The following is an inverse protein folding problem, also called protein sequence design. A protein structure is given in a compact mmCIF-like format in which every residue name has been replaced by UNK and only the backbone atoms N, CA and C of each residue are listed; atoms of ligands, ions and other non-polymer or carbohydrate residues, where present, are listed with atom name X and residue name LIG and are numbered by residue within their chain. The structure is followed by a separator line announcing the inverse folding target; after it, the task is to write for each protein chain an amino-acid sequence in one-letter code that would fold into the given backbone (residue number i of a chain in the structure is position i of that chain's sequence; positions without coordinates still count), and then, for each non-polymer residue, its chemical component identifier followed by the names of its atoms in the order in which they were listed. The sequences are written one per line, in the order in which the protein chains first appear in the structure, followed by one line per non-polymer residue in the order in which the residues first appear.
data_IF_388079089952
#
_entry.id   IF_388079089952
#
_cell.length_a   1.000
_cell.length_b   1.000
_cell.length_c   1.000
_cell.angle_alpha   90.00
_cell.angle_beta   90.00
_cell.angle_gamma   90.00
#
_symmetry.space_group_name_H-M   'P 1'
#
loop_
_entity.id
_entity.type
_entity.pdbx_description
1 polymer ?
#
# COMPACT_ATOMS: atom_id res chain seq x y z
N UNK A 1 2.43 27.94 36.07
CA UNK A 1 3.99 27.39 35.54
C UNK A 1 3.75 27.20 34.57
N UNK A 2 3.78 27.33 33.61
CA UNK A 2 3.84 26.80 31.96
C UNK A 2 5.51 26.08 31.79
N UNK A 3 5.08 24.75 31.62
CA UNK A 3 6.74 23.87 31.08
C UNK A 3 7.03 24.48 29.85
N UNK A 4 8.38 24.73 30.43
CA UNK A 4 9.27 25.23 28.52
C UNK A 4 8.72 24.10 27.89
N UNK A 5 8.14 24.51 26.91
CA UNK A 5 8.47 23.29 25.52
C UNK A 5 9.35 22.70 25.38
N UNK A 6 9.92 21.19 25.51
CA UNK A 6 11.25 21.15 24.85
C UNK A 6 11.45 20.43 23.57
N UNK A 7 11.74 21.65 22.92
CA UNK A 7 11.67 21.61 21.20
C UNK A 7 12.46 20.24 20.87
N UNK A 8 13.50 19.92 21.45
CA UNK A 8 14.47 19.15 21.18
C UNK A 8 14.18 18.31 21.62
N UNK A 9 12.80 17.41 22.62
CA UNK A 9 13.16 16.00 23.06
C UNK A 9 11.53 16.37 22.19
N UNK A 10 10.71 17.16 21.68
CA UNK A 10 9.38 16.70 20.91
C UNK A 10 10.31 15.96 19.48
N UNK A 11 10.57 16.62 19.03
CA UNK A 11 11.38 16.40 17.58
C UNK A 11 12.50 14.90 17.77
N UNK A 12 12.89 14.58 18.70
CA UNK A 12 13.22 13.76 18.84
C UNK A 12 12.58 12.07 19.10
N UNK A 13 11.22 12.73 19.95
CA UNK A 13 10.08 11.76 19.78
C UNK A 13 9.53 11.52 18.65
N UNK A 14 9.24 12.68 18.40
CA UNK A 14 8.68 12.81 16.83
C UNK A 14 9.53 11.47 15.65
N UNK A 15 10.23 11.77 15.55
CA UNK A 15 11.74 10.97 14.48
C UNK A 15 11.46 9.47 15.18
N UNK A 16 11.68 9.11 16.16
CA UNK A 16 11.54 7.93 16.62
C UNK A 16 9.96 7.27 16.24
N UNK A 17 8.93 8.11 16.82
CA UNK A 17 7.52 7.89 16.21
C UNK A 17 7.74 7.25 15.26
N UNK A 18 8.51 8.28 14.33
CA UNK A 18 8.13 7.75 12.75
C UNK A 18 8.95 6.56 12.30
N UNK A 19 10.09 6.62 12.59
CA UNK A 19 11.24 5.44 12.84
C UNK A 19 10.83 4.16 12.92
N UNK A 20 10.05 3.70 13.96
CA UNK A 20 9.14 2.87 14.41
C UNK A 20 7.72 2.69 14.20
N UNK A 21 6.97 3.52 13.08
CA UNK A 21 5.65 3.47 12.35
C UNK A 21 5.14 2.91 13.25
N UNK A 22 5.09 3.99 14.62
CA UNK A 22 3.86 4.66 15.83
C UNK A 22 3.18 5.90 15.16
N UNK A 23 2.54 5.83 14.10
CA UNK A 23 1.64 6.45 13.03
C UNK A 23 0.88 7.75 14.18
N UNK A 24 0.06 6.66 15.07
CA UNK A 24 -0.83 7.31 16.15
C UNK A 24 -0.33 8.48 16.97
N UNK A 25 1.08 7.74 17.32
CA UNK A 25 1.71 8.51 18.45
C UNK A 25 2.73 9.74 17.71
N UNK A 26 2.79 9.56 16.25
CA UNK A 26 3.50 10.21 15.22
C UNK A 26 2.34 11.37 15.48
N UNK A 27 1.20 11.74 14.46
CA UNK A 27 -0.13 12.64 15.12
C UNK A 27 -0.14 13.47 15.98
N UNK A 28 -0.11 12.31 17.65
CA UNK A 28 -0.69 13.16 18.46
C UNK A 28 0.40 13.97 19.11
N UNK A 29 1.89 13.92 18.63
CA UNK A 29 2.82 14.76 18.65
C UNK A 29 2.95 15.97 18.01
N UNK A 30 2.54 15.72 16.81
CA UNK A 30 2.18 16.57 15.52
C UNK A 30 1.28 18.23 16.16
N UNK A 31 -0.09 17.53 17.21
CA UNK A 31 -0.98 18.29 17.29
C UNK A 31 -0.76 19.00 18.68
N UNK A 32 0.45 18.81 19.46
CA UNK A 32 0.82 18.73 20.70
C UNK A 32 0.99 20.40 20.90
N UNK A 33 1.84 21.36 20.09
CA UNK A 33 2.55 22.50 20.03
C UNK A 33 1.71 23.31 19.27
N UNK A 34 0.52 22.98 18.72
CA UNK A 34 -0.60 24.11 18.00
C UNK A 34 0.03 23.82 16.54
N UNK A 35 -1.30 24.05 15.48
CA UNK A 35 -1.19 24.14 13.83
C UNK A 35 0.18 25.43 13.66
N UNK A 36 0.19 26.09 13.99
CA UNK A 36 1.24 27.16 13.97
C UNK A 36 2.60 27.22 14.19
N UNK A 37 2.69 26.94 15.46
CA UNK A 37 3.72 26.50 15.95
C UNK A 37 4.39 25.38 15.36
N UNK A 38 3.90 24.03 15.42
CA UNK A 38 4.32 22.70 14.57
C UNK A 38 4.34 23.13 13.03
N UNK A 39 3.62 23.59 12.42
CA UNK A 39 4.43 24.30 11.26
C UNK A 39 5.70 25.06 10.82
N UNK A 40 6.32 25.83 11.93
CA UNK A 40 7.20 26.34 11.98
C UNK A 40 8.48 25.63 12.28
N UNK A 41 8.11 24.54 12.97
CA UNK A 41 9.20 23.59 13.83
C UNK A 41 9.77 22.37 12.19
N UNK A 42 8.21 22.42 11.99
CA UNK A 42 8.44 21.44 10.96
C UNK A 42 9.16 21.68 9.38
N UNK A 43 8.81 23.28 9.18
CA UNK A 43 9.72 23.22 8.00
C UNK A 43 11.26 23.59 8.20
N UNK A 44 11.53 23.73 9.82
CA UNK A 44 12.95 23.81 10.15
C UNK A 44 13.76 23.13 10.08
N UNK A 45 12.87 21.66 10.57
CA UNK A 45 12.88 20.39 10.48
C UNK A 45 13.56 19.77 9.09
N UNK A 46 12.85 20.37 7.78
CA UNK A 46 13.51 19.80 6.55
C UNK A 46 14.52 20.86 6.04
N UNK A 47 15.30 21.40 6.73
CA UNK A 47 16.46 22.32 6.41
C UNK A 47 17.77 21.20 6.67
N UNK A 48 17.63 20.42 8.08
CA UNK A 48 17.83 19.37 8.36
C UNK A 48 19.34 18.34 8.01
N UNK A 49 20.39 18.08 7.85
CA UNK A 49 21.02 17.33 7.13
C UNK A 49 20.66 15.77 7.53
N UNK A 50 20.10 15.26 8.56
CA UNK A 50 19.28 14.18 8.45
C UNK A 50 18.24 13.76 8.03
N UNK A 51 18.40 12.48 6.92
CA UNK A 51 17.34 12.14 6.09
C UNK A 51 15.76 12.16 6.97
N UNK A 52 16.42 11.31 8.17
CA UNK A 52 14.91 10.81 8.55
C UNK A 52 14.19 11.99 9.96
N UNK A 53 14.89 12.98 10.03
CA UNK A 53 14.41 14.30 10.87
C UNK A 53 13.36 14.63 9.24
N UNK A 54 14.25 15.14 8.49
CA UNK A 54 13.23 15.32 7.14
C UNK A 54 11.93 14.39 6.53
N UNK A 55 12.09 13.25 6.91
CA UNK A 55 10.80 12.54 6.63
C UNK A 55 9.89 12.65 7.50
N UNK A 56 10.25 12.92 9.02
CA UNK A 56 9.18 12.77 9.63
C UNK A 56 8.77 14.58 9.85
N UNK A 57 9.38 15.78 9.59
CA UNK A 57 9.03 16.53 8.68
C UNK A 57 7.62 16.55 7.67
N UNK A 58 8.23 16.06 6.69
CA UNK A 58 7.23 15.43 5.34
C UNK A 58 5.68 14.76 6.32
N UNK A 59 5.55 14.03 6.90
CA UNK A 59 4.57 13.54 7.53
C UNK A 59 3.74 14.21 8.70
N UNK A 60 4.60 15.16 9.40
CA UNK A 60 3.88 16.19 10.18
C UNK A 60 3.03 17.49 9.29
N UNK A 61 3.92 17.88 7.94
CA UNK A 61 3.08 18.74 6.84
C UNK A 61 1.74 18.13 6.79
N UNK A 62 2.04 17.02 6.23
CA UNK A 62 0.99 15.88 5.45
C UNK A 62 -0.26 16.24 6.57
N UNK A 63 -0.23 15.85 7.78
CA UNK A 63 -1.10 15.63 9.10
C UNK A 63 -1.58 17.03 8.52
N UNK A 64 -0.48 18.25 8.91
CA UNK A 64 -1.08 19.61 9.26
C UNK A 64 -2.13 20.12 7.94
N UNK A 65 -1.83 19.20 7.36
CA UNK A 65 -3.14 19.76 5.60
C UNK A 65 -3.04 21.13 4.94
N UNK A 66 -3.34 21.44 4.44
CA UNK A 66 -3.54 22.37 3.56
C UNK A 66 -3.14 23.11 2.44
N UNK A 67 -3.49 24.05 1.82
CA UNK A 67 -2.53 24.54 0.70
C UNK A 67 -1.06 25.33 0.87
N UNK A 68 -0.81 25.45 2.31
CA UNK A 68 0.94 25.96 2.60
C UNK A 68 1.39 25.03 2.68
N UNK A 69 1.11 23.76 3.26
CA UNK A 69 1.89 22.30 3.65
C UNK A 69 1.92 21.92 2.36
N UNK A 70 0.57 21.66 1.01
CA UNK A 70 1.33 21.12 -0.09
C UNK A 70 2.35 22.18 -1.08
N UNK A 71 2.01 23.43 -0.93
CA UNK A 71 3.07 24.08 -1.26
C UNK A 71 4.35 23.77 -1.24
N UNK A 72 4.93 23.90 0.29
CA UNK A 72 6.19 23.65 0.94
C UNK A 72 6.73 22.55 0.69
N UNK A 73 6.20 21.36 0.23
CA UNK A 73 6.41 20.06 0.21
C UNK A 73 6.68 20.08 -1.32
N UNK A 74 5.85 20.77 -1.80
CA UNK A 74 6.54 20.63 -3.60
C UNK A 74 7.48 21.04 -3.84
N UNK A 75 7.92 22.24 -3.13
CA UNK A 75 9.05 23.33 -3.24
C UNK A 75 10.14 22.28 -2.69
N UNK A 76 9.95 21.23 -1.52
CA UNK A 76 10.88 20.56 -0.81
C UNK A 76 11.62 19.44 -2.15
N UNK A 77 10.34 18.80 -2.49
CA UNK A 77 11.10 17.55 -3.65
C UNK A 77 11.75 18.22 -4.43
N UNK A 78 11.50 19.51 -5.13
CA UNK A 78 12.86 19.49 -6.01
C UNK A 78 13.82 19.65 -5.30
N UNK A 79 14.18 20.03 -4.37
CA UNK A 79 15.16 19.97 -3.43
C UNK A 79 15.94 18.63 -3.12
N UNK A 80 15.01 17.72 -2.51
CA UNK A 80 15.80 16.33 -2.41
C UNK A 80 16.03 15.76 -3.67
N UNK A 81 15.18 16.02 -4.92
CA UNK A 81 15.85 15.06 -5.93
C UNK A 81 17.39 15.44 -6.66
N UNK A 82 17.20 16.99 -6.27
CA UNK A 82 18.32 17.56 -6.69
C UNK A 82 19.82 17.16 -5.54
N UNK A 83 19.25 16.12 -4.71
CA UNK A 83 20.81 15.75 -3.59
C UNK A 83 21.25 14.59 -4.43
N UNK A 84 20.31 13.90 -5.00
CA UNK A 84 21.14 12.72 -5.97
C UNK A 84 21.42 11.79 -4.79
N UNK A 85 21.37 11.73 -3.74
CA UNK A 85 21.77 10.52 -2.74
C UNK A 85 20.43 9.96 -1.98
N UNK A 86 20.50 8.84 -1.14
CA UNK A 86 20.05 7.77 -1.06
C UNK A 86 18.93 8.70 0.34
N UNK A 87 19.52 9.61 0.93
CA UNK A 87 18.63 9.82 2.27
C UNK A 87 17.71 11.03 1.59
N UNK A 88 18.19 12.27 0.20
CA UNK A 88 16.87 12.49 -0.60
C UNK A 88 16.01 12.16 -1.39
N UNK A 89 16.55 10.27 -2.13
CA UNK A 89 15.61 9.57 -2.52
C UNK A 89 14.73 8.84 -1.67
N UNK A 90 14.83 8.63 -0.10
CA UNK A 90 14.31 8.25 0.71
C UNK A 90 13.02 9.51 1.12
N UNK A 91 13.21 10.57 1.24
CA UNK A 91 12.48 11.93 1.63
C UNK A 91 11.55 11.82 0.26
N UNK A 92 12.11 12.32 -0.96
CA UNK A 92 11.49 12.17 -1.84
C UNK A 92 10.68 11.54 -1.95
N UNK A 93 11.05 10.53 -1.96
CA UNK A 93 9.38 9.43 -1.75
C UNK A 93 8.28 9.60 -1.05
N UNK A 94 8.37 10.15 0.28
CA UNK A 94 7.87 10.33 1.26
C UNK A 94 6.96 11.62 1.15
N UNK A 95 7.47 12.35 0.59
CA UNK A 95 6.59 13.47 -0.10
C UNK A 95 5.63 13.05 -1.07
N UNK A 96 6.21 12.38 -2.39
CA UNK A 96 5.03 11.70 -2.93
C UNK A 96 4.16 11.01 -2.63
N UNK A 97 4.53 10.54 -1.65
CA UNK A 97 3.11 10.02 -0.75
C UNK A 97 2.91 10.81 -0.04
N UNK A 98 2.61 11.65 0.73
CA UNK A 98 2.11 12.78 1.33
C UNK A 98 1.58 13.73 0.30
N UNK A 99 1.90 14.08 -0.73
CA UNK A 99 1.20 14.81 -1.89
C UNK A 99 0.18 14.05 -2.45
N UNK A 100 0.38 12.61 -2.14
CA UNK A 100 -1.30 11.81 -2.79
C UNK A 100 -2.18 11.72 -1.61
N UNK A 101 -2.11 11.86 -0.48
CA UNK A 101 -2.68 12.07 0.74
C UNK A 101 -3.27 13.30 0.97
N UNK A 102 -2.99 14.27 0.83
CA UNK A 102 -3.36 16.05 1.01
C UNK A 102 -4.81 15.98 0.39
N UNK A 103 -5.23 16.79 0.31
CA UNK A 103 -6.67 17.46 -0.17
C UNK A 103 -6.88 17.90 -1.62
N UNK A 104 -5.61 18.55 -1.64
CA UNK A 104 -4.92 19.89 -2.68
C UNK A 104 -4.81 19.67 -3.74
N UNK A 105 -5.62 20.11 -4.67
CA UNK A 105 -5.58 19.79 -5.76
C UNK A 105 -4.46 20.18 -6.55
N UNK A 106 -3.24 21.21 -6.22
CA UNK A 106 -2.07 21.49 -6.92
C UNK A 106 -1.29 20.24 -6.92
N UNK A 107 -0.89 19.46 -6.15
CA UNK A 107 -0.76 17.96 -5.78
C UNK A 107 -0.93 17.61 -6.62
N UNK A 108 -1.97 16.89 -7.26
CA UNK A 108 -2.44 16.39 -8.58
C UNK A 108 -0.73 16.88 -9.57
N UNK A 109 -0.72 18.35 -10.08
CA UNK A 109 -0.44 18.68 -10.96
C UNK A 109 1.41 18.20 -10.33
N UNK A 110 1.62 18.86 -9.41
CA UNK A 110 3.05 18.35 -8.91
C UNK A 110 3.51 16.77 -8.93
N UNK A 111 2.49 15.82 -8.52
CA UNK A 111 2.59 14.93 -9.03
C UNK A 111 3.07 14.80 -10.52
N UNK A 112 2.00 15.11 -11.36
CA UNK A 112 1.85 15.26 -12.94
C UNK A 112 3.33 15.50 -13.15
N UNK A 113 4.10 16.89 -12.54
CA UNK A 113 5.49 16.90 -12.88
C UNK A 113 6.46 16.10 -12.84
N UNK A 114 6.19 15.95 -11.50
CA UNK A 114 7.34 14.41 -11.06
C UNK A 114 7.37 13.02 -12.64
N UNK A 115 6.19 12.82 -12.45
CA UNK A 115 5.88 11.80 -13.36
C UNK A 115 6.91 12.17 -14.69
N UNK A 116 6.47 12.72 -15.20
CA UNK A 116 7.20 13.97 -16.58
C UNK A 116 8.81 14.03 -16.33
N UNK A 117 9.20 14.35 -15.09
CA UNK A 117 10.67 14.55 -15.01
C UNK A 117 11.22 12.68 -14.78
N UNK A 118 10.58 11.67 -14.56
CA UNK A 118 10.66 10.29 -14.22
C UNK A 118 10.80 9.94 -15.74
N UNK A 119 10.14 10.46 -16.07
CA UNK A 119 10.01 9.84 -17.87
C UNK A 119 10.66 10.22 -18.85
N UNK A 120 11.41 11.47 -18.17
CA UNK A 120 12.64 11.95 -18.95
C UNK A 120 14.13 11.69 -18.39
N UNK A 121 14.08 10.96 -17.96
CA UNK A 121 15.20 10.47 -17.22
C UNK A 121 15.16 8.84 -16.84
N UNK A 122 16.06 8.42 -16.07
CA UNK A 122 16.28 6.38 -15.98
C UNK A 122 15.80 6.59 -14.48
N UNK A 123 14.00 6.26 -14.24
CA UNK A 123 13.90 6.12 -12.80
C UNK A 123 14.02 4.76 -12.67
N UNK A 124 14.01 4.53 -11.00
CA UNK A 124 13.95 3.21 -10.36
C UNK A 124 12.54 3.31 -10.60
N UNK A 125 12.23 1.89 -10.81
CA UNK A 125 10.79 1.06 -10.46
C UNK A 125 10.35 1.41 -9.50
N UNK A 126 11.28 1.55 -7.96
CA UNK A 126 10.56 1.49 -7.30
C UNK A 126 9.27 3.81 -7.01
N UNK A 127 10.24 4.25 -7.64
CA UNK A 127 9.98 5.76 -7.76
C UNK A 127 8.57 5.63 -8.98
N UNK A 128 8.64 5.08 -9.43
CA UNK A 128 7.43 4.51 -10.32
C UNK A 128 6.18 3.59 -10.02
N UNK A 129 6.39 3.38 -9.02
CA UNK A 129 5.53 2.60 -8.60
C UNK A 129 4.93 3.44 -6.97
N UNK A 130 5.94 4.03 -6.40
CA UNK A 130 5.59 5.20 -5.62
C UNK A 130 4.46 6.50 -6.31
N UNK A 131 5.10 6.66 -7.45
CA UNK A 131 4.16 7.93 -8.17
C UNK A 131 2.73 7.46 -8.74
N UNK A 132 2.62 6.13 -8.70
CA UNK A 132 1.41 5.73 -9.93
C UNK A 132 0.27 5.69 -8.39
N UNK A 133 0.83 4.89 -7.39
CA UNK A 133 0.39 5.13 -6.28
C UNK A 133 -0.37 6.27 -5.61
N UNK A 134 0.20 7.52 -5.57
CA UNK A 134 0.18 8.64 -5.19
C UNK A 134 -0.85 8.96 -5.98
N UNK A 135 -0.86 9.13 -7.64
CA UNK A 135 -1.86 9.72 -8.28
C UNK A 135 -3.23 9.20 -8.27
N UNK A 136 -3.07 7.52 -7.78
CA UNK A 136 -4.47 6.93 -7.86
C UNK A 136 -4.86 7.55 -6.17
N UNK A 137 -4.69 8.20 -5.55
CA UNK A 137 -5.44 9.08 -4.67
C UNK A 137 -5.92 10.01 -5.06
N UNK A 138 -5.56 10.79 -6.47
CA UNK A 138 -5.69 12.00 -7.30
C UNK A 138 -6.20 11.60 -8.51
N UNK A 139 -6.80 10.50 -8.26
CA UNK A 139 -7.14 9.81 -9.53
C UNK A 139 -8.61 11.18 -10.14
N UNK A 140 -8.11 11.20 -11.65
CA UNK A 140 -8.90 12.10 -12.86
C UNK A 140 -8.72 11.73 -13.83
N UNK A 141 -9.80 12.05 -14.96
CA UNK A 141 -9.58 11.71 -16.39
C UNK A 141 -8.43 12.51 -16.70
N UNK A 142 -8.66 13.61 -16.31
CA UNK A 142 -7.00 14.27 -17.22
C UNK A 142 -5.47 13.86 -16.81
N UNK A 143 -5.56 12.65 -16.04
CA UNK A 143 -4.37 11.96 -16.22
C UNK A 143 -4.19 10.74 -16.44
N UNK A 144 -4.68 10.29 -17.59
CA UNK A 144 -5.13 9.54 -19.00
C UNK A 144 -3.95 9.77 -19.98
N UNK A 145 -4.14 11.45 -20.80
CA UNK A 145 -2.82 11.33 -21.98
C UNK A 145 -1.26 11.85 -20.83
N UNK A 146 -1.43 11.53 -19.95
CA UNK A 146 0.21 12.32 -18.94
C UNK A 146 0.38 10.36 -18.80
N UNK A 147 -0.48 9.67 -18.56
CA UNK A 147 -0.05 8.02 -18.01
C UNK A 147 0.37 7.84 -19.21
N UNK A 148 -0.59 7.87 -20.23
CA UNK A 148 -0.01 7.52 -21.31
C UNK A 148 1.32 7.26 -22.21
N UNK A 149 1.60 8.68 -21.99
CA UNK A 149 3.29 9.35 -22.72
C UNK A 149 3.90 8.83 -22.21
N UNK A 150 3.73 8.75 -20.89
CA UNK A 150 5.22 8.54 -19.71
C UNK A 150 5.09 7.07 -20.03
N UNK A 151 4.47 6.02 -19.98
CA UNK A 151 4.18 4.46 -20.37
C UNK A 151 5.31 4.39 -21.78
N UNK A 152 4.70 5.08 -22.60
CA UNK A 152 5.37 5.05 -24.32
C UNK A 152 6.82 5.40 -23.86
N UNK A 153 6.58 6.62 -23.42
CA UNK A 153 8.09 7.05 -22.97
C UNK A 153 9.03 6.51 -22.32
N UNK A 154 8.94 4.99 -21.27
CA UNK A 154 9.74 4.69 -19.84
C UNK A 154 10.29 3.13 -20.89
N UNK A 155 9.80 2.74 -21.53
CA UNK A 155 9.92 1.61 -22.01
C UNK A 155 9.75 0.37 -20.94
N UNK A 156 9.46 0.62 -19.51
CA UNK A 156 9.24 0.49 -18.57
C UNK A 156 9.20 -1.65 -18.89
N UNK A 157 9.86 -3.01 -18.14
CA UNK A 157 9.52 -3.83 -18.63
C UNK A 157 8.51 -4.01 -17.51
N UNK A 158 7.37 -4.83 -17.87
CA UNK A 158 6.45 -6.04 -17.65
C UNK A 158 6.15 -5.90 -15.75
N UNK A 159 5.11 -5.50 -15.45
CA UNK A 159 5.19 -5.34 -13.88
C UNK A 159 5.11 -3.66 -13.38
N UNK A 160 5.00 -2.80 -13.92
CA UNK A 160 4.91 -1.37 -13.29
C UNK A 160 3.79 -1.05 -12.71
N UNK A 161 3.56 -0.52 -11.17
CA UNK A 161 2.37 -0.07 -11.31
C UNK A 161 1.37 1.00 -11.93
N UNK A 162 2.31 2.06 -12.99
CA UNK A 162 1.77 2.65 -13.78
C UNK A 162 0.79 2.31 -14.78
N UNK A 163 1.03 1.08 -15.14
CA UNK A 163 0.12 0.20 -16.13
C UNK A 163 -0.97 -0.06 -15.59
N UNK A 164 -0.56 -0.87 -13.67
CA UNK A 164 -2.15 -1.09 -13.42
C UNK A 164 -2.85 0.02 -13.20
N UNK A 165 -2.14 1.40 -13.04
CA UNK A 165 -3.01 3.03 -12.74
C UNK A 165 -3.78 3.44 -13.81
N UNK A 166 -3.46 3.16 -15.44
CA UNK A 166 -3.76 3.40 -16.95
C UNK A 166 -4.97 2.41 -16.88
N UNK A 167 -4.99 1.33 -16.51
CA UNK A 167 -6.16 0.20 -16.82
C UNK A 167 -7.06 0.68 -15.42
N UNK A 168 -6.51 1.14 -14.54
CA UNK A 168 -8.14 1.75 -13.36
C UNK A 168 -8.40 2.87 -13.44
N UNK A 169 -7.73 4.07 -14.20
CA UNK A 169 -8.31 4.85 -14.85
C UNK A 169 -9.00 4.83 -16.19
N UNK A 170 -9.15 3.85 -17.16
CA UNK A 170 -9.45 3.31 -18.54
C UNK A 170 -10.96 2.68 -18.28
N UNK A 171 -10.82 1.92 -17.54
CA UNK A 171 -11.65 0.85 -17.30
C UNK A 171 -13.22 1.71 -16.17
N UNK A 172 -14.61 1.56 -16.28
CA UNK A 172 -15.23 1.51 -15.91
C UNK A 172 -15.53 0.72 -14.46
N UNK A 173 -15.80 0.55 -13.72
CA UNK A 173 -15.81 -0.57 -12.64
C UNK A 173 -16.70 -2.31 -13.19
N UNK A 174 -17.48 -2.34 -13.88
CA UNK A 174 -17.97 -2.91 -14.15
C UNK A 174 -17.34 -3.81 -15.39
N UNK A 175 -16.29 -2.83 -16.33
CA UNK A 175 -15.60 -3.02 -17.47
C UNK A 175 -14.24 -3.92 -16.46
N UNK A 176 -13.71 -3.36 -15.13
CA UNK A 176 -12.62 -4.27 -14.60
C UNK A 176 -13.15 -5.37 -14.26
N UNK A 177 -14.43 -5.74 -13.82
CA UNK A 177 -14.53 -6.44 -13.37
C UNK A 177 -14.45 -7.58 -14.29
N UNK A 178 -15.51 -7.20 -15.28
CA UNK A 178 -15.01 -8.62 -16.73
C UNK A 178 -13.31 -9.00 -17.02
N UNK A 179 -12.83 -7.44 -17.68
CA UNK A 179 -11.41 -7.72 -17.30
C UNK A 179 -10.56 -8.49 -16.37
N UNK A 180 -10.64 -8.34 -15.01
CA UNK A 180 -10.22 -9.05 -13.83
C UNK A 180 -10.76 -10.58 -14.32
N UNK A 181 -11.96 -11.42 -14.71
CA UNK A 181 -12.45 -12.25 -15.07
C UNK A 181 -11.80 -13.22 -16.07
N UNK A 182 -11.26 -12.24 -17.49
CA UNK A 182 -10.79 -12.61 -18.40
C UNK A 182 -9.04 -13.11 -18.50
N UNK A 183 -9.43 -15.05 -18.77
CA UNK A 183 -8.14 -15.65 -18.89
C UNK A 183 -7.27 -15.31 -19.84
N UNK A 184 -7.79 -14.64 -20.54
CA UNK A 184 -6.98 -13.75 -22.27
C UNK A 184 -6.01 -12.92 -21.76
N UNK A 185 -6.31 -12.20 -20.21
CA UNK A 185 -5.61 -11.37 -19.89
C UNK A 185 -4.33 -11.87 -19.04
N UNK A 186 -3.44 -11.61 -19.35
CA UNK A 186 -1.91 -11.71 -18.31
C UNK A 186 -1.95 -11.67 -17.12
N UNK A 187 -1.72 -12.57 -16.34
CA UNK A 187 -1.72 -12.64 -14.52
C UNK A 187 -1.19 -11.66 -14.27
N UNK A 188 0.19 -11.41 -14.93
CA UNK A 188 1.16 -9.87 -14.27
C UNK A 188 0.48 -8.25 -14.41
N UNK A 189 -0.32 -8.36 -15.57
CA UNK A 189 -1.09 -7.03 -16.11
C UNK A 189 -2.25 -6.95 -14.81
N UNK A 190 -2.67 -8.22 -14.31
CA UNK A 190 -3.83 -8.30 -13.20
C UNK A 190 -2.81 -7.97 -11.89
N UNK A 191 -1.69 -8.32 -11.99
CA UNK A 191 -0.89 -7.81 -10.29
C UNK A 191 -0.52 -6.67 -10.30
N UNK A 192 -0.39 -5.68 -11.72
CA UNK A 192 0.31 -4.36 -11.64
C UNK A 192 -1.12 -3.62 -11.26
N UNK A 193 -2.74 -3.71 -11.41
CA UNK A 193 -3.92 -3.39 -11.05
C UNK A 193 -3.86 -3.47 -9.33
N UNK A 194 -3.73 -5.12 -9.03
CA UNK A 194 -3.77 -4.75 -7.23
C UNK A 194 -2.91 -4.00 -6.75
N UNK A 195 -1.81 -4.21 -7.49
CA UNK A 195 -0.65 -3.39 -7.08
C UNK A 195 -1.23 -1.47 -6.60
N UNK A 196 -1.98 -0.94 -7.60
CA UNK A 196 -2.50 0.50 -6.56
C UNK A 196 -3.90 0.28 -5.93
N UNK A 197 -4.48 -0.84 -6.63
CA UNK A 197 -5.67 -1.41 -5.64
C UNK A 197 -5.12 -1.08 -4.21
N UNK A 198 -3.61 -2.01 -3.75
CA UNK A 198 -3.74 -2.03 -2.32
C UNK A 198 -3.42 -0.41 -1.83
N UNK A 199 -3.67 0.57 -2.22
CA UNK A 199 -3.70 2.03 -1.61
C UNK A 199 -5.26 2.42 -1.00
N UNK A 200 -5.82 2.35 -1.93
CA UNK A 200 -7.32 2.26 -1.76
C UNK A 200 -8.21 1.22 -3.21
N UNK A 201 -9.20 1.06 -2.21
CA UNK A 201 -10.40 0.62 -3.00
C UNK A 201 -11.46 1.18 -3.15
N UNK A 202 -12.10 1.88 -4.06
CA UNK A 202 -13.06 2.89 -4.37
C UNK A 202 -14.52 1.93 -3.80
N UNK A 203 -15.57 2.26 -3.53
CA UNK A 203 -16.75 1.43 -3.45
C UNK A 203 -17.32 0.83 -4.81
N UNK A 204 -17.50 1.45 -5.74
CA UNK A 204 -18.11 0.60 -7.37
C UNK A 204 -16.74 -0.05 -7.41
N UNK A 205 -15.36 -0.35 -7.49
CA UNK A 205 -14.41 -1.14 -7.66
C UNK A 205 -14.57 -2.41 -6.89
N UNK A 206 -15.30 -2.52 -5.59
CA UNK A 206 -15.75 -3.66 -4.74
C UNK A 206 -15.61 -5.06 -5.22
N UNK A 207 -16.75 -4.97 -6.59
CA UNK A 207 -17.09 -6.35 -7.47
C UNK A 207 -15.91 -6.63 -8.13
N UNK A 208 -15.06 -5.58 -8.34
CA UNK A 208 -14.18 -6.30 -9.45
C UNK A 208 -13.02 -6.95 -8.41
N UNK A 209 -12.85 -6.81 -7.08
CA UNK A 209 -11.90 -7.43 -5.93
C UNK A 209 -12.42 -8.84 -5.81
N UNK A 210 -13.97 -8.80 -6.02
CA UNK A 210 -14.49 -10.64 -6.17
C UNK A 210 -13.26 -11.30 -7.64
N UNK A 211 -13.57 -10.75 -8.75
CA UNK A 211 -13.21 -11.54 -9.67
C UNK A 211 -11.90 -11.87 -9.87
N UNK A 212 -11.16 -10.74 -9.10
CA UNK A 212 -9.58 -11.13 -8.72
C UNK A 212 -9.88 -12.40 -7.73
N UNK A 213 -10.22 -12.79 -6.65
CA UNK A 213 -10.49 -13.67 -5.97
C UNK A 213 -10.77 -15.10 -6.39
N UNK A 214 -11.57 -15.04 -7.67
CA UNK A 214 -12.04 -16.24 -8.42
C UNK A 214 -10.76 -16.54 -9.56
N UNK A 215 -10.11 -15.54 -10.13
CA UNK A 215 -8.95 -15.42 -10.92
C UNK A 215 -7.75 -16.47 -10.10
N UNK A 216 -7.57 -15.99 -8.36
CA UNK A 216 -6.82 -16.54 -7.60
C UNK A 216 -6.75 -17.91 -7.29
N UNK A 217 -8.16 -18.45 -7.53
CA UNK A 217 -8.80 -19.63 -7.18
C UNK A 217 -8.56 -20.36 -8.52
N UNK A 218 -8.86 -19.56 -9.57
CA UNK A 218 -8.50 -20.37 -11.00
C UNK A 218 -6.72 -20.74 -11.04
N UNK A 219 -5.95 -20.48 -10.69
CA UNK A 219 -4.27 -20.32 -10.13
C UNK A 219 -4.03 -21.46 -9.55
N UNK A 220 -4.88 -22.00 -8.96
CA UNK A 220 -4.55 -22.95 -7.21
C UNK A 220 -3.56 -23.77 -8.42
N UNK A 221 -3.72 -24.33 -9.17
CA UNK A 221 -3.00 -25.78 -9.72
C UNK A 221 -1.49 -25.34 -10.41
N UNK A 222 -1.16 -23.81 -10.28
CA UNK A 222 0.03 -23.09 -10.72
C UNK A 222 0.39 -22.54 -9.18
N UNK A 223 0.27 -23.07 -8.00
CA UNK A 223 0.46 -22.31 -6.56
C UNK A 223 2.40 -22.45 -6.28
N UNK A 224 2.97 -22.73 -7.08
CA UNK A 224 4.69 -22.77 -6.87
C UNK A 224 4.98 -22.04 -8.17
N UNK A 225 4.33 -21.69 -9.57
CA UNK A 225 4.69 -20.45 -10.73
C UNK A 225 4.75 -19.20 -9.67
N UNK A 226 6.07 -18.65 -10.19
CA UNK A 226 6.15 -17.43 -9.56
C UNK A 226 5.25 -16.29 -9.95
N UNK A 227 4.92 -15.63 -11.23
CA UNK A 227 3.73 -14.97 -11.24
C UNK A 227 2.34 -15.46 -10.71
N UNK A 228 1.77 -16.69 -10.57
CA UNK A 228 0.70 -16.74 -9.21
C UNK A 228 1.12 -16.06 -8.24
N UNK A 229 2.16 -16.74 -7.54
CA UNK A 229 2.18 -16.64 -6.41
C UNK A 229 2.78 -14.94 -6.04
N UNK A 230 3.12 -14.30 -7.07
CA UNK A 230 3.23 -13.05 -7.05
C UNK A 230 1.62 -11.93 -6.95
N UNK A 231 0.85 -12.53 -7.75
CA UNK A 231 -0.66 -12.12 -7.62
C UNK A 231 -1.54 -12.68 -6.46
N UNK A 232 -1.37 -13.84 -5.77
CA UNK A 232 -1.46 -13.97 -4.81
C UNK A 232 -1.17 -12.80 -3.06
N UNK A 233 0.11 -12.88 -3.48
CA UNK A 233 0.70 -11.90 -2.60
C UNK A 233 0.16 -11.12 -2.36
N UNK A 234 -0.04 -9.99 -4.06
CA UNK A 234 -0.47 -8.87 -3.98
C UNK A 234 -2.12 -8.51 -3.61
N UNK A 235 -2.63 -9.56 -3.83
CA UNK A 235 -4.34 -10.01 -3.50
C UNK A 235 -4.50 -10.19 -2.00
N UNK A 236 -3.60 -11.27 -1.01
CA UNK A 236 -3.45 -10.83 0.60
C UNK A 236 -3.50 -9.67 0.93
N UNK A 237 -2.50 -8.88 0.37
CA UNK A 237 -1.80 -7.32 0.93
C UNK A 237 -3.18 -6.59 0.44
N UNK A 238 -3.72 -6.37 -0.35
CA UNK A 238 -4.88 -6.04 -0.62
C UNK A 238 -6.46 -6.22 0.30
N UNK A 239 -6.64 -7.32 0.71
CA UNK A 239 -7.89 -7.79 1.54
C UNK A 239 -7.10 -7.61 2.71
N UNK A 240 -6.08 -7.80 3.27
CA UNK A 240 -5.72 -7.58 4.74
C UNK A 240 -5.81 -5.92 5.12
N UNK A 241 -4.98 -5.69 4.28
CA UNK A 241 -4.96 -4.32 4.27
C UNK A 241 -6.29 -3.63 4.31
N UNK A 242 -7.50 -3.73 3.46
CA UNK A 242 -8.98 -3.31 4.01
C UNK A 242 -9.65 -4.14 4.47
N UNK A 243 -8.93 -4.87 5.39
CA UNK A 243 -9.67 -6.35 6.36
C UNK A 243 -11.37 -6.25 6.24
N UNK A 244 -11.01 -5.22 7.40
CA UNK A 244 -12.89 -4.39 7.73
C UNK A 244 -13.50 -3.84 7.28
N UNK A 245 -13.27 -3.99 5.92
CA UNK A 245 -14.22 -2.92 4.77
C UNK A 245 -14.63 -3.75 3.99
N UNK A 246 -13.77 -4.71 3.44
CA UNK A 246 -13.82 -5.74 2.07
C UNK A 246 -14.39 -6.95 2.64
N UNK A 247 -14.25 -7.58 3.77
CA UNK A 247 -14.43 -8.89 4.67
C UNK A 247 -15.79 -9.21 4.61
N UNK A 248 -16.72 -8.53 5.17
CA UNK A 248 -18.33 -8.29 5.34
C UNK A 248 -18.82 -8.55 4.07
N UNK A 249 -18.15 -7.90 3.08
CA UNK A 249 -19.04 -7.56 1.63
C UNK A 249 -18.57 -8.57 0.86
N UNK A 250 -17.81 -9.71 1.29
CA UNK A 250 -17.38 -11.37 0.65
C UNK A 250 -18.76 -11.68 0.57
N UNK A 251 -19.31 -12.57 -0.53
CA UNK A 251 -20.46 -13.53 -1.09
C UNK A 251 -19.47 -15.03 -0.49
N UNK A 252 -20.57 -15.77 0.52
CA UNK A 252 -19.93 -16.92 0.12
C UNK A 252 -19.26 -17.78 -0.04
N UNK A 253 -19.62 -18.01 -1.36
CA UNK A 253 -19.05 -18.19 -3.01
C UNK A 253 -17.27 -17.77 -2.92
N UNK A 254 -17.38 -16.44 -2.88
CA UNK A 254 -15.71 -16.24 -2.97
C UNK A 254 -14.81 -16.06 -1.42
N UNK A 255 -15.21 -16.11 -0.45
CA UNK A 255 -15.45 -16.59 1.17
C UNK A 255 -14.49 -17.79 1.08
N UNK A 256 -15.17 -18.81 0.64
CA UNK A 256 -14.79 -19.90 0.22
C UNK A 256 -13.79 -20.29 -0.68
N UNK A 257 -13.34 -19.68 -1.94
CA UNK A 257 -12.60 -19.92 -3.03
C UNK A 257 -11.35 -19.19 -1.98
N UNK A 258 -11.58 -18.11 -2.13
CA UNK A 258 -10.47 -17.21 -0.76
C UNK A 258 -9.73 -18.28 -0.07
N UNK A 259 -10.91 -19.00 1.02
CA UNK A 259 -10.19 -19.96 1.94
C UNK A 259 -9.39 -20.83 1.06
N UNK A 260 -9.71 -21.51 0.19
CA UNK A 260 -9.22 -22.74 -0.67
C UNK A 260 -7.54 -22.31 -1.02
N UNK A 261 -7.69 -20.97 -1.96
CA UNK A 261 -5.87 -20.10 -2.00
C UNK A 261 -5.79 -19.91 -1.29
N UNK A 262 -5.83 -19.74 0.21
CA UNK A 262 -5.08 -19.56 1.50
C UNK A 262 -4.52 -20.90 1.81
N UNK A 263 -5.16 -21.84 1.97
CA UNK A 263 -5.06 -23.09 2.29
C UNK A 263 -3.73 -23.81 1.62
N UNK A 264 -4.19 -23.82 -0.15
CA UNK A 264 -3.17 -24.00 -0.66
C UNK A 264 -2.07 -23.25 -0.54
N UNK A 265 -2.17 -22.42 -0.22
CA UNK A 265 -0.93 -20.97 0.18
C UNK A 265 0.07 -21.62 0.97
N UNK A 266 -0.71 -22.13 2.25
CA UNK A 266 -0.28 -22.67 3.70
C UNK A 266 0.77 -24.06 3.10
N UNK A 267 -0.16 -24.85 2.37
CA UNK A 267 0.93 -26.32 2.07
C UNK A 267 1.49 -26.18 0.69
N UNK A 268 1.75 -25.36 -0.04
CA UNK A 268 2.60 -24.76 -1.03
C UNK A 268 4.28 -24.92 -0.54
N UNK A 269 3.91 -23.42 0.44
CA UNK A 269 4.89 -22.76 0.80
C UNK A 269 5.53 -23.00 2.37
N UNK A 270 5.17 -24.27 3.39
CA UNK A 270 5.43 -24.35 4.14
C UNK A 270 6.77 -23.89 4.88
N UNK A 271 7.99 -23.71 4.10
CA UNK A 271 9.09 -23.47 4.42
C UNK A 271 9.64 -22.22 3.95
N UNK A 272 9.01 -21.02 3.49
CA UNK A 272 8.79 -19.77 2.83
C UNK A 272 8.07 -19.04 3.21
N UNK A 273 8.50 -17.61 3.43
CA UNK A 273 7.38 -16.26 3.57
C UNK A 273 5.60 -15.72 3.47
N UNK A 274 5.65 -16.64 2.28
CA UNK A 274 4.58 -16.49 1.60
C UNK A 274 3.24 -17.58 2.38
N UNK A 275 3.77 -17.96 3.07
CA UNK A 275 2.62 -18.75 4.17
C UNK A 275 2.02 -17.99 5.11
N UNK A 276 2.73 -16.83 5.30
CA UNK A 276 2.22 -16.10 6.79
C UNK A 276 1.01 -15.14 6.23
N UNK A 277 1.09 -14.55 5.23
CA UNK A 277 -0.36 -14.08 4.95
C UNK A 277 -1.38 -14.77 4.64
N UNK A 278 -1.21 -15.79 4.30
CA UNK A 278 -2.30 -16.93 4.18
C UNK A 278 -2.60 -17.44 5.56
N UNK A 279 -1.90 -17.70 6.30
CA UNK A 279 -2.08 -17.83 7.98
C UNK A 279 -3.38 -16.83 8.47
N UNK A 280 -2.88 -15.50 8.31
CA UNK A 280 -3.64 -14.45 8.46
C UNK A 280 -4.83 -14.09 7.98
N UNK A 281 -5.23 -14.69 7.05
CA UNK A 281 -6.14 -15.05 5.85
C UNK A 281 -7.39 -15.65 6.25
N UNK A 282 -6.85 -16.87 6.81
CA UNK A 282 -7.27 -17.75 7.36
C UNK A 282 -8.09 -17.34 8.77
N UNK A 283 -7.80 -16.30 9.71
CA UNK A 283 -8.40 -16.22 10.64
C UNK A 283 -10.00 -15.47 10.51
N UNK A 284 -10.02 -15.01 9.34
CA UNK A 284 -10.84 -14.16 8.58
C UNK A 284 -12.32 -15.03 7.57
N UNK A 285 -11.39 -16.02 6.73
CA UNK A 285 -12.34 -16.62 6.05
C UNK A 285 -12.33 -18.12 5.85
N UNK A 286 -11.90 -18.86 7.39
CA UNK A 286 -11.37 -19.99 7.47
C UNK A 286 -12.47 -20.93 8.53
N UNK A 287 -12.59 -22.07 8.97
CA UNK A 287 -13.43 -22.86 9.61
C UNK A 287 -12.18 -23.53 10.45
N UNK A 288 -12.80 -23.99 11.55
CA UNK A 288 -12.17 -24.48 12.51
C UNK A 288 -11.72 -25.84 12.00
N UNK A 289 -11.60 -26.70 11.55
CA UNK A 289 -11.14 -27.72 10.61
C UNK A 289 -9.21 -26.93 10.31
N UNK A 290 -9.42 -25.99 9.52
CA UNK A 290 -8.35 -25.19 9.26
C UNK A 290 -7.04 -25.06 10.07
N UNK A 291 -7.36 -24.78 11.57
CA UNK A 291 -6.78 -24.90 12.26
C UNK A 291 -5.86 -26.38 12.53
N UNK A 292 -6.13 -27.51 11.68
CA UNK A 292 -5.03 -28.51 12.07
C UNK A 292 -3.93 -28.45 10.89
N UNK A 293 -4.50 -27.79 9.63
CA UNK A 293 -3.72 -27.48 8.43
C UNK A 293 -2.37 -26.30 9.10
N UNK A 294 -2.92 -25.35 9.86
CA UNK A 294 -2.19 -24.55 10.39
C UNK A 294 -1.06 -25.20 11.26
N UNK A 295 -1.44 -25.87 12.45
CA UNK A 295 -0.48 -26.49 13.04
C UNK A 295 0.42 -27.31 12.32
N UNK A 296 0.35 -28.33 11.28
CA UNK A 296 0.58 -28.92 10.48
C UNK A 296 1.95 -28.00 9.73
N UNK A 297 1.56 -27.21 9.37
CA UNK A 297 2.81 -26.36 8.55
C UNK A 297 3.99 -25.20 9.78
N UNK A 298 3.45 -25.21 10.97
CA UNK A 298 4.04 -24.44 11.76
C UNK A 298 4.72 -23.79 11.93
N UNK A 299 5.58 -22.76 11.57
CA UNK A 299 7.13 -22.36 11.26
C UNK A 299 7.81 -22.49 12.50
N UNK A 300 9.09 -23.17 12.38
CA UNK A 300 10.11 -23.41 13.50
C UNK A 300 10.37 -21.76 14.01
N UNK A 301 10.64 -20.87 13.44
CA UNK A 301 10.79 -19.80 13.90
C UNK A 301 10.05 -18.96 15.10
N UNK A 302 10.25 -18.75 15.91
CA UNK A 302 9.31 -18.09 17.21
C UNK A 302 8.67 -17.51 17.03
N UNK A 303 9.08 -15.94 16.44
CA UNK A 303 8.12 -14.98 15.97
C UNK A 303 6.98 -14.91 14.50
N UNK A 304 7.24 -15.58 13.71
CA UNK A 304 6.23 -16.77 12.37
C UNK A 304 5.22 -17.34 12.88
N UNK A 305 5.88 -18.30 13.98
CA UNK A 305 5.12 -19.34 14.55
C UNK A 305 3.88 -18.34 15.29
N UNK A 306 3.81 -17.24 16.23
CA UNK A 306 3.22 -16.86 17.10
C UNK A 306 2.22 -16.22 15.73
N UNK A 307 2.26 -15.95 14.81
CA UNK A 307 1.21 -15.60 13.61
C UNK A 307 0.08 -16.63 13.35
N UNK A 308 0.77 -18.27 13.45
CA UNK A 308 0.05 -19.54 13.38
C UNK A 308 -0.95 -19.42 14.08
N UNK A 309 -0.08 -19.54 15.89
CA UNK A 309 -0.20 -19.74 16.72
C UNK A 309 -1.71 -19.08 16.90
N UNK A 310 -1.82 -17.62 16.86
CA UNK A 310 -2.69 -16.76 17.08
C UNK A 310 -3.93 -16.94 15.99
N UNK A 311 -3.67 -17.32 14.90
CA UNK A 311 -4.90 -17.53 14.18
C UNK A 311 -5.30 -19.13 14.27
N UNK A 312 -4.47 -20.17 14.54
CA UNK A 312 -5.39 -21.64 15.22
C UNK A 312 -6.08 -21.15 16.31
N UNK A 313 -5.80 -20.01 17.16
CA UNK A 313 -6.72 -19.16 18.09
C UNK A 313 -8.06 -18.98 17.54
N UNK A 314 -8.09 -18.10 17.09
CA UNK A 314 -8.53 -17.24 16.38
C UNK A 314 -9.74 -17.98 15.49
N UNK A 315 -9.25 -19.32 14.94
CA UNK A 315 -9.75 -20.71 14.14
C UNK A 315 -11.01 -21.67 15.58
N UNK A 316 -10.36 -21.97 16.48
CA UNK A 316 -10.99 -22.69 17.82
C UNK A 316 -11.78 -21.53 18.35
N UNK A 317 -11.73 -20.13 18.68
CA UNK A 317 -12.47 -19.80 19.20
C UNK A 317 -13.79 -19.47 18.38
N UNK A 318 -14.46 -19.49 17.31
CA UNK A 318 -15.53 -19.75 16.16
C UNK A 318 -16.49 -20.62 16.27
N UNK A 319 -17.75 -20.23 16.81
CA UNK A 319 -18.93 -21.48 17.14
C UNK A 319 -18.95 -21.86 15.72
N UNK A 320 -19.14 -23.22 15.88
CA UNK A 320 -19.77 -24.07 14.83
C UNK A 320 -20.68 -23.74 13.93
N UNK A 321 -20.56 -22.67 12.87
CA UNK A 321 -22.19 -22.28 11.96
C UNK A 321 -22.42 -23.47 11.33
N UNK A 322 -23.43 -23.93 11.10
CA UNK A 322 -23.85 -24.81 10.65
C UNK A 322 -23.95 -24.37 9.50
N UNK A 323 -23.64 -25.21 7.98
CA UNK A 323 -23.56 -25.28 6.72
C UNK A 323 -25.02 -24.06 5.91
#
# INVERSE_FOLDING_TARGET
MTREWDVKQWREELVAACRFGEEARARALIRQPGPRKARALLESMLEEDEGLVRQAAVLGLAELGGAASAKRLEQQLVREEARGDRDGDSVAEAITRALGELEESSARASLIRRLERLASGKPDLGDVNTIARALWHKRHPELLPVVRRSLETLALSEMSSLGGLLVLLEKSPGELQSWASDSAVPVDHKTEVLTVLEEEVPDPFVPAVLAFISTAHALLGEAVNREASYYCERLFILLLRHRERLFPLLPPESRAELREVARRRVEAFALHDGSLRAAVLLQDVGQPEDAHLLLAHRPAEPVLAKVFDDAVSALRSRPFREP
#
